data_IF_831428866816
#
_entry.id   IF_831428866816
#
_cell.length_a   1.000
_cell.length_b   1.000
_cell.length_c   1.000
_cell.angle_alpha   90.00
_cell.angle_beta   90.00
_cell.angle_gamma   90.00
#
_symmetry.space_group_name_H-M   'P 1'
#
loop_
_entity.id
_entity.type
_entity.pdbx_description
1 polymer ?
#
# COMPACT_ATOMS: atom_id res chain seq x y z
N UNK A 1 -6.78 7.37 18.80
CA UNK A 1 -7.43 7.32 17.45
C UNK A 1 -6.11 8.07 16.57
N UNK A 2 -6.01 6.68 15.94
CA UNK A 2 -4.83 6.94 14.67
C UNK A 2 -4.89 6.87 13.20
N UNK A 3 -4.17 7.84 12.45
CA UNK A 3 -3.91 7.93 11.15
C UNK A 3 -3.28 6.52 10.60
N UNK A 4 -3.88 6.23 9.51
CA UNK A 4 -2.97 4.28 9.01
C UNK A 4 -2.75 5.36 7.74
N UNK A 5 -1.49 4.92 7.24
CA UNK A 5 -0.62 4.99 6.06
C UNK A 5 -0.49 3.58 5.32
N UNK A 6 -1.10 3.11 4.17
CA UNK A 6 -0.17 2.38 3.47
C UNK A 6 -0.05 2.61 2.28
N UNK A 7 1.66 2.05 2.38
CA UNK A 7 2.29 2.34 1.20
C UNK A 7 2.68 0.83 0.36
N UNK A 8 3.63 1.16 -0.98
CA UNK A 8 4.23 -0.24 -1.41
C UNK A 8 3.87 0.24 -2.99
N UNK A 9 4.81 -0.56 -3.37
CA UNK A 9 4.80 -0.64 -5.40
C UNK A 9 3.17 -0.46 -5.61
N UNK A 10 3.76 -0.36 -7.09
CA UNK A 10 2.40 -0.46 -8.18
C UNK A 10 1.74 -1.50 -8.41
N UNK A 11 0.35 -1.77 -8.30
CA UNK A 11 -0.30 -2.43 -8.24
C UNK A 11 -0.20 -3.44 -7.08
N UNK A 12 0.26 -3.46 -5.82
CA UNK A 12 0.73 -4.00 -4.60
C UNK A 12 -0.67 -4.61 -4.26
N UNK A 13 -1.86 -3.74 -4.07
CA UNK A 13 -3.36 -4.29 -3.51
C UNK A 13 -3.41 -3.34 -2.52
N UNK A 14 -2.69 -1.75 -2.78
CA UNK A 14 -2.80 -0.72 -1.49
C UNK A 14 -3.99 0.21 -1.23
N UNK A 15 -4.83 0.07 -2.79
CA UNK A 15 -6.31 0.57 -2.89
C UNK A 15 -7.51 -0.27 -2.67
N UNK A 16 -7.12 -1.14 -2.73
CA UNK A 16 -7.92 -2.65 -2.45
C UNK A 16 -8.05 -2.74 -0.88
N UNK A 17 -7.17 -2.87 -0.45
CA UNK A 17 -6.71 -2.98 1.13
C UNK A 17 -7.12 -1.86 2.50
N UNK A 18 -7.03 -0.39 1.63
CA UNK A 18 -7.30 1.14 2.08
C UNK A 18 -9.10 0.82 2.09
N UNK A 19 -9.37 0.71 1.07
CA UNK A 19 -11.14 0.10 1.10
C UNK A 19 -11.57 -0.42 2.31
N UNK A 20 -11.35 -1.46 2.36
CA UNK A 20 -11.35 -2.90 3.10
C UNK A 20 -11.38 -2.19 4.85
N UNK A 21 -10.23 -1.96 5.14
CA UNK A 21 -9.70 -1.52 6.42
C UNK A 21 -10.75 -0.01 6.31
N UNK A 22 -10.81 1.06 6.09
CA UNK A 22 -11.74 1.83 5.96
C UNK A 22 -13.72 1.71 6.31
N UNK A 23 -13.98 0.83 5.34
CA UNK A 23 -14.85 -0.04 5.75
C UNK A 23 -15.15 -0.62 7.15
N UNK A 24 -14.08 -1.83 7.49
CA UNK A 24 -13.89 -1.84 9.05
C UNK A 24 -14.04 -1.20 10.16
N UNK A 25 -13.00 0.02 9.79
CA UNK A 25 -12.95 0.80 10.89
C UNK A 25 -13.55 2.10 11.54
N UNK A 26 -14.53 2.21 10.31
CA UNK A 26 -15.33 3.44 9.72
C UNK A 26 -14.51 4.52 9.68
N UNK A 27 -13.33 4.90 8.88
CA UNK A 27 -12.52 5.78 8.82
C UNK A 27 -12.89 6.34 7.15
N UNK A 28 -12.49 7.37 7.11
CA UNK A 28 -12.12 8.22 5.72
C UNK A 28 -10.92 7.74 4.83
N UNK A 29 -10.74 7.36 3.66
CA UNK A 29 -10.04 7.04 3.09
C UNK A 29 -9.64 8.59 2.06
N UNK A 30 -8.01 8.57 1.98
CA UNK A 30 -7.41 9.63 1.02
C UNK A 30 -6.93 9.08 0.07
N UNK A 31 -7.45 9.02 -1.31
CA UNK A 31 -6.51 8.70 -2.25
C UNK A 31 -5.72 9.59 -2.81
N UNK A 32 -4.27 9.21 -2.92
CA UNK A 32 -3.21 10.22 -3.56
C UNK A 32 -3.30 10.30 -4.50
N UNK A 33 -3.53 9.13 -5.93
CA UNK A 33 -3.36 8.82 -6.95
C UNK A 33 -4.78 9.57 -7.50
N UNK A 34 -5.70 9.49 -6.69
CA UNK A 34 -6.96 10.22 -7.22
C UNK A 34 -6.83 11.69 -7.42
N UNK A 35 -6.38 12.06 -6.02
CA UNK A 35 -6.07 13.83 -6.04
C UNK A 35 -5.09 14.16 -6.73
N UNK A 36 -3.66 13.36 -7.41
CA UNK A 36 -3.16 13.86 -8.20
C UNK A 36 -3.82 14.11 -9.29
N UNK A 37 -4.42 13.02 -10.05
CA UNK A 37 -5.04 12.91 -11.47
C UNK A 37 -5.85 13.87 -11.31
N UNK A 38 -6.96 14.08 -10.76
CA UNK A 38 -7.76 15.76 -10.26
C UNK A 38 -7.06 16.59 -10.60
N UNK A 39 -6.52 17.39 -9.66
CA UNK A 39 -4.99 18.12 -9.81
C UNK A 39 -4.62 18.67 -10.98
N UNK A 40 -4.56 17.44 -12.33
CA UNK A 40 -3.82 17.35 -13.52
C UNK A 40 -4.87 17.33 -14.67
N UNK A 41 -6.63 17.42 -13.97
CA UNK A 41 -7.74 17.61 -14.95
C UNK A 41 -7.89 16.33 -15.32
N UNK A 42 -7.68 15.14 -14.68
CA UNK A 42 -7.94 13.92 -15.42
C UNK A 42 -9.51 13.72 -14.49
N UNK A 43 -10.64 13.38 -15.32
CA UNK A 43 -11.43 12.69 -14.39
C UNK A 43 -11.06 11.11 -14.24
N UNK A 44 -11.63 11.17 -12.71
CA UNK A 44 -10.59 9.84 -11.82
C UNK A 44 -11.93 8.63 -11.92
N UNK A 45 -12.82 9.02 -12.18
CA UNK A 45 -14.29 7.89 -12.91
C UNK A 45 -13.52 6.46 -12.99
N UNK A 46 -12.44 6.62 -13.83
CA UNK A 46 -11.79 5.35 -14.49
C UNK A 46 -10.08 5.37 -14.17
N UNK A 47 -10.06 5.67 -12.97
CA UNK A 47 -8.59 5.75 -12.60
C UNK A 47 -7.15 4.80 -12.81
N UNK A 48 -7.92 3.85 -12.69
CA UNK A 48 -7.47 2.33 -13.35
C UNK A 48 -6.82 2.20 -14.52
N UNK A 49 -7.30 3.00 -15.28
CA UNK A 49 -7.54 2.93 -16.62
C UNK A 49 -6.58 3.97 -17.21
N UNK A 50 -6.59 5.42 -16.93
CA UNK A 50 -5.50 6.26 -16.33
C UNK A 50 -4.14 6.18 -16.40
N UNK A 51 -3.97 5.77 -15.49
CA UNK A 51 -2.77 5.36 -14.39
C UNK A 51 -1.95 3.78 -16.03
N UNK A 52 -2.71 3.47 -15.78
CA UNK A 52 -1.76 2.22 -16.78
C UNK A 52 -2.08 2.44 -18.36
N UNK A 53 -2.90 3.05 -18.85
CA UNK A 53 -3.24 3.65 -20.78
C UNK A 53 -2.64 5.13 -21.03
N UNK A 54 -2.78 6.15 -19.63
CA UNK A 54 -2.15 7.31 -20.07
C UNK A 54 -0.88 7.77 -19.46
N UNK A 55 0.15 6.82 -18.88
CA UNK A 55 1.02 6.87 -17.14
C UNK A 55 2.02 7.85 -17.96
N UNK A 56 2.24 8.10 -19.55
CA UNK A 56 3.32 9.21 -20.37
C UNK A 56 2.25 10.28 -20.37
N UNK A 57 1.13 10.53 -20.82
CA UNK A 57 0.19 11.49 -20.26
C UNK A 57 0.43 11.79 -18.97
N UNK A 58 0.07 11.88 -18.38
CA UNK A 58 0.10 11.72 -16.51
C UNK A 58 1.13 11.87 -16.06
N UNK A 59 2.62 11.58 -16.24
CA UNK A 59 3.66 12.08 -15.58
C UNK A 59 4.07 13.46 -16.35
N UNK A 60 3.86 13.66 -18.17
CA UNK A 60 4.17 15.15 -18.57
C UNK A 60 3.76 16.09 -17.73
N UNK A 61 2.39 15.89 -17.25
CA UNK A 61 1.28 16.82 -16.91
C UNK A 61 2.01 17.65 -15.94
N UNK A 62 2.26 16.12 -15.11
CA UNK A 62 2.62 16.37 -13.46
C UNK A 62 4.20 17.22 -13.55
N UNK A 63 5.05 17.12 -14.87
CA UNK A 63 6.10 17.84 -14.66
C UNK A 63 5.97 18.95 -14.95
N UNK A 64 4.92 19.34 -15.88
CA UNK A 64 4.36 20.57 -15.93
C UNK A 64 3.71 21.24 -15.51
N UNK A 65 3.57 21.14 -14.02
CA UNK A 65 2.48 21.82 -13.00
C UNK A 65 3.34 21.10 -11.57
N UNK A 66 3.47 22.12 -10.89
CA UNK A 66 3.96 22.24 -9.78
C UNK A 66 2.85 21.60 -8.43
N UNK A 67 2.51 20.51 -8.43
CA UNK A 67 1.20 20.10 -7.37
C UNK A 67 1.64 19.85 -6.29
N UNK A 68 1.62 20.27 -5.26
CA UNK A 68 2.24 20.00 -3.71
C UNK A 68 0.93 19.22 -3.07
N UNK A 69 0.77 17.96 -3.78
CA UNK A 69 0.41 16.69 -3.11
C UNK A 69 1.13 16.47 -2.03
N UNK A 70 2.32 16.58 -2.00
CA UNK A 70 3.04 15.57 -0.65
C UNK A 70 2.85 16.55 0.66
N UNK A 71 2.82 17.91 0.57
CA UNK A 71 2.47 18.56 1.43
C UNK A 71 0.81 18.91 2.01
N UNK A 72 -0.08 19.14 0.85
CA UNK A 72 -1.38 18.72 1.28
C UNK A 72 -1.76 17.32 2.23
N UNK A 73 -1.25 16.16 1.89
CA UNK A 73 -1.45 14.83 2.71
C UNK A 73 -0.52 14.73 3.86
N UNK A 74 0.49 15.57 4.43
CA UNK A 74 1.31 16.09 5.28
C UNK A 74 0.37 16.74 6.43
N UNK A 75 -0.27 17.97 5.35
CA UNK A 75 -0.93 18.56 6.76
C UNK A 75 -2.22 17.87 7.33
N UNK A 76 -3.10 17.24 6.28
CA UNK A 76 -3.61 16.07 6.82
C UNK A 76 -3.10 15.03 7.67
N UNK A 77 -2.53 14.78 7.69
CA UNK A 77 -2.09 13.95 8.95
C UNK A 77 -1.55 14.29 9.87
N UNK A 78 -1.42 15.41 10.13
CA UNK A 78 -1.16 16.33 11.34
C UNK A 78 -2.25 17.11 11.83
N UNK A 79 -3.30 17.33 10.86
CA UNK A 79 -4.65 18.20 11.49
C UNK A 79 -5.61 16.69 12.06
N UNK A 80 -5.64 15.83 11.55
CA UNK A 80 -7.27 15.30 11.60
C UNK A 80 -6.43 13.69 12.26
N UNK A 81 -7.76 13.00 12.43
CA UNK A 81 -7.16 11.58 13.13
C UNK A 81 -8.22 10.81 12.05
N UNK A 82 -8.08 9.47 12.48
CA UNK A 82 -9.15 8.15 11.46
C UNK A 82 -9.20 8.14 10.09
N UNK A 83 -8.22 8.76 9.86
CA UNK A 83 -7.76 8.59 8.05
C UNK A 83 -6.85 7.68 7.99
N UNK A 84 -7.51 6.62 6.67
CA UNK A 84 -6.53 5.66 5.66
C UNK A 84 -6.03 6.46 4.40
N UNK A 85 -4.48 6.38 4.34
CA UNK A 85 -3.87 7.10 3.31
C UNK A 85 -3.66 5.75 2.74
N UNK A 86 -4.27 6.12 1.22
CA UNK A 86 -3.68 4.87 0.09
C UNK A 86 -2.67 6.01 -0.58
N UNK A 87 -1.31 5.93 -0.18
CA UNK A 87 -0.85 6.99 -0.32
C UNK A 87 1.05 6.87 -0.24
N UNK A 88 1.71 6.49 -1.40
CA UNK A 88 3.08 6.16 -1.50
C UNK A 88 3.95 6.86 -1.28
N UNK A 89 4.00 7.72 -1.23
CA UNK A 89 5.00 8.63 -0.49
C UNK A 89 5.35 8.96 0.74
N UNK A 90 4.00 9.51 1.20
CA UNK A 90 3.26 10.20 2.72
C UNK A 90 4.06 9.19 3.77
N UNK A 91 4.98 7.85 3.51
CA UNK A 91 5.63 7.90 4.82
C UNK A 91 6.96 8.40 5.12
N UNK A 92 7.20 8.76 4.01
CA UNK A 92 9.08 9.38 3.97
C UNK A 92 9.04 11.08 3.84
N UNK A 93 7.71 11.66 3.58
CA UNK A 93 7.16 12.92 3.67
C UNK A 93 6.97 13.05 5.13
N UNK A 94 6.01 12.45 6.14
CA UNK A 94 5.73 12.68 7.63
C UNK A 94 6.96 12.19 8.52
N UNK A 95 6.94 13.09 9.24
CA UNK A 95 8.54 12.15 10.51
C UNK A 95 7.81 12.03 11.59
N UNK A 96 6.49 12.01 11.91
CA UNK A 96 5.75 12.20 12.95
C UNK A 96 5.20 10.80 13.36
N UNK A 97 5.38 10.24 14.72
CA UNK A 97 5.21 9.00 14.79
C UNK A 97 3.65 8.53 15.33
N UNK A 98 3.03 9.68 14.92
CA UNK A 98 1.45 9.47 15.29
C UNK A 98 0.91 9.16 14.08
N UNK A 99 1.07 8.46 13.22
CA UNK A 99 1.15 7.42 12.18
C UNK A 99 0.98 5.78 12.34
N UNK A 100 0.15 5.32 11.53
CA UNK A 100 0.86 3.92 11.29
C UNK A 100 1.10 3.59 10.31
N UNK A 101 2.79 3.35 10.19
CA UNK A 101 3.36 3.12 8.56
C UNK A 101 2.51 1.51 8.32
N UNK A 102 2.48 1.37 7.04
CA UNK A 102 2.09 0.12 6.75
C UNK A 102 3.28 0.10 5.50
N UNK A 103 3.91 -1.06 4.89
CA UNK A 103 3.89 -1.40 3.97
C UNK A 103 3.81 -2.68 3.33
N UNK A 104 2.52 -2.81 2.23
CA UNK A 104 2.39 -3.69 1.84
C UNK A 104 3.32 -4.38 0.12
N UNK A 105 4.27 -5.45 0.81
CA UNK A 105 4.54 -6.03 -0.48
C UNK A 105 3.98 -7.04 -1.28
N UNK A 106 4.23 -7.09 -2.54
CA UNK A 106 3.99 -7.99 -3.49
C UNK A 106 4.42 -8.05 -4.58
N UNK A 107 5.55 -9.10 -5.00
CA UNK A 107 6.52 -9.81 -6.24
C UNK A 107 5.90 -9.11 -7.21
N UNK A 108 6.13 -8.90 -8.19
CA UNK A 108 6.03 -8.26 -9.70
C UNK A 108 4.83 -9.18 -10.45
N UNK A 109 5.28 -11.07 -10.08
CA UNK A 109 4.11 -11.68 -11.02
C UNK A 109 2.41 -11.88 -10.44
N UNK A 110 2.51 -11.69 -8.74
CA UNK A 110 1.31 -11.26 -8.31
C UNK A 110 0.87 -9.97 -8.35
N UNK A 111 1.53 -8.81 -8.51
CA UNK A 111 1.01 -7.35 -9.23
C UNK A 111 0.67 -7.45 -10.55
N UNK A 112 1.55 -8.07 -11.60
CA UNK A 112 0.59 -8.36 -12.37
C UNK A 112 -0.16 -9.12 -12.85
N UNK A 113 -0.63 -10.46 -12.55
CA UNK A 113 -1.96 -10.91 -12.40
C UNK A 113 -2.78 -10.16 -11.55
N UNK A 114 -2.49 -9.18 -10.51
CA UNK A 114 -3.55 -8.39 -9.76
C UNK A 114 -4.18 -6.90 -10.98
N UNK A 115 -2.98 -6.32 -11.84
CA UNK A 115 -3.36 -5.69 -12.27
C UNK A 115 -4.31 -5.78 -13.73
N UNK A 116 -3.67 -7.27 -14.35
CA UNK A 116 -4.78 -7.48 -15.34
C UNK A 116 -6.02 -7.74 -15.11
N UNK A 117 -6.55 -8.55 -13.75
CA UNK A 117 -7.97 -8.34 -13.46
C UNK A 117 -8.73 -7.08 -13.52
N UNK A 118 -7.92 -6.46 -12.62
CA UNK A 118 -8.14 -5.02 -12.41
C UNK A 118 -8.47 -4.24 -13.51
N UNK A 119 -8.45 -4.65 -14.62
CA UNK A 119 -8.47 -3.53 -16.07
C UNK A 119 -9.52 -3.99 -16.68
N UNK A 120 -10.51 -4.97 -16.21
CA UNK A 120 -11.51 -5.94 -16.68
C UNK A 120 -11.87 -6.39 -18.39
N UNK A 121 -12.29 -6.27 -19.14
CA UNK A 121 -12.73 -6.69 -20.26
C UNK A 121 -11.62 -6.71 -21.62
N UNK A 122 -10.84 -5.52 -21.64
CA UNK A 122 -9.71 -4.98 -22.10
C UNK A 122 -8.32 -4.98 -21.66
N UNK A 123 -8.79 -6.32 -20.09
CA UNK A 123 -6.93 -6.58 -19.94
C UNK A 123 -5.97 -6.93 -20.96
N UNK A 124 -4.85 -6.33 -20.63
CA UNK A 124 -3.88 -6.54 -20.52
C UNK A 124 -3.21 -7.91 -20.63
N UNK A 125 -2.43 -8.68 -21.00
CA UNK A 125 -1.61 -9.75 -21.14
C UNK A 125 -1.06 -9.29 -19.82
N UNK A 126 -0.59 -10.66 -19.12
CA UNK A 126 -0.05 -10.37 -17.79
C UNK A 126 1.30 -10.04 -17.80
N UNK A 127 1.87 -10.11 -18.92
CA UNK A 127 3.39 -9.70 -19.47
C UNK A 127 3.71 -8.74 -19.92
N UNK A 128 2.51 -7.63 -20.33
CA UNK A 128 2.55 -6.37 -20.58
C UNK A 128 1.79 -5.46 -19.21
N UNK A 129 1.35 -6.20 -18.16
CA UNK A 129 0.99 -5.72 -16.97
C UNK A 129 2.29 -5.47 -16.16
N UNK A 130 3.30 -6.47 -16.33
CA UNK A 130 4.37 -6.50 -15.20
C UNK A 130 5.31 -5.59 -16.10
N UNK A 131 5.67 -5.34 -17.30
CA UNK A 131 6.21 -4.17 -17.93
C UNK A 131 5.81 -3.07 -17.89
N UNK A 132 4.93 -2.69 -17.93
CA UNK A 132 3.81 -1.30 -17.23
C UNK A 132 4.27 -0.76 -15.99
N UNK A 133 4.05 -1.99 -15.13
CA UNK A 133 4.17 -1.80 -13.72
C UNK A 133 5.45 -1.86 -13.30
N UNK A 134 6.70 -2.77 -14.03
CA UNK A 134 8.33 -2.05 -13.70
C UNK A 134 8.46 -0.75 -13.91
N UNK A 135 8.37 -0.68 -14.80
CA UNK A 135 8.44 1.41 -15.53
C UNK A 135 8.06 2.25 -14.50
N UNK A 136 6.68 2.15 -13.98
CA UNK A 136 6.22 2.90 -13.15
C UNK A 136 7.29 3.21 -11.79
N UNK A 137 7.20 1.90 -11.10
CA UNK A 137 8.39 1.07 -10.08
C UNK A 137 9.77 2.00 -10.19
N UNK A 138 10.32 2.41 -11.32
CA UNK A 138 11.34 2.18 -11.80
C UNK A 138 11.55 4.13 -11.44
N UNK A 139 10.23 5.03 -12.15
CA UNK A 139 10.29 6.38 -11.78
C UNK A 139 10.02 6.34 -10.53
N UNK A 140 9.30 5.57 -9.66
CA UNK A 140 8.76 5.73 -8.14
C UNK A 140 10.57 5.95 -7.65
N UNK A 141 10.78 5.02 -7.86
CA UNK A 141 12.56 4.83 -7.27
C UNK A 141 13.43 6.45 -7.68
N UNK A 142 13.44 6.41 -8.36
CA UNK A 142 13.88 7.56 -8.85
C UNK A 142 13.54 8.56 -7.95
N UNK A 143 12.37 8.72 -8.41
CA UNK A 143 11.25 9.90 -7.03
C UNK A 143 11.97 10.24 -6.56
N UNK A 144 11.83 9.15 -5.57
CA UNK A 144 11.95 8.84 -3.51
C UNK A 144 13.26 9.03 -3.56
N UNK A 145 14.55 8.69 -4.03
CA UNK A 145 15.97 8.81 -4.24
C UNK A 145 15.92 10.22 -4.07
N UNK A 146 15.67 11.19 -5.58
CA UNK A 146 15.79 12.94 -5.84
C UNK A 146 15.36 13.66 -4.82
N UNK A 147 13.79 13.05 -4.40
CA UNK A 147 12.80 13.73 -3.32
C UNK A 147 13.45 13.87 -2.05
N UNK A 148 13.89 12.23 -1.23
CA UNK A 148 13.92 12.78 -0.02
C UNK A 148 15.38 11.87 0.22
N UNK A 149 15.87 11.63 -0.57
CA UNK A 149 17.91 10.83 -0.20
C UNK A 149 17.61 9.90 0.15
N UNK A 150 16.90 8.86 -0.11
CA UNK A 150 16.59 7.86 0.50
C UNK A 150 16.17 6.40 -0.66
N UNK A 151 16.47 5.06 -0.76
CA UNK A 151 16.30 4.18 -1.53
C UNK A 151 14.42 4.14 -1.25
N UNK A 152 14.03 3.48 -2.51
CA UNK A 152 11.95 3.35 -2.26
C UNK A 152 12.11 1.54 -2.00
N UNK A 153 11.43 1.44 -0.73
CA UNK A 153 11.17 -0.17 -0.48
C UNK A 153 10.27 -0.30 1.36
N UNK A 154 11.09 -1.95 0.90
CA UNK A 154 10.30 -1.34 2.88
C UNK A 154 11.44 -1.07 3.44
N UNK A 155 11.81 -0.12 4.24
CA UNK A 155 12.63 -0.26 5.09
C UNK A 155 11.90 -0.29 6.49
N UNK A 156 12.83 -1.46 7.43
CA UNK A 156 11.71 -1.76 8.50
C UNK A 156 12.11 -0.81 9.48
N UNK A 157 13.01 -0.07 9.27
CA UNK A 157 12.95 1.19 10.55
C UNK A 157 11.82 1.94 10.55
N UNK A 158 11.42 2.22 8.81
CA UNK A 158 10.71 3.22 8.79
C UNK A 158 9.17 2.83 8.77
N UNK A 159 8.75 1.63 8.20
CA UNK A 159 7.28 1.02 8.75
C UNK A 159 7.17 0.01 10.09
N UNK A 160 5.89 0.14 10.72
CA UNK A 160 5.67 -0.36 11.58
C UNK A 160 4.88 -1.85 11.24
N UNK A 161 3.82 -2.30 9.94
CA UNK A 161 3.78 -3.55 9.65
C UNK A 161 4.42 -3.86 8.29
N UNK A 162 4.96 -4.56 8.07
CA UNK A 162 5.57 -4.89 6.79
C UNK A 162 4.23 -6.08 6.13
N UNK A 163 4.00 -6.32 5.30
CA UNK A 163 2.88 -7.52 4.97
C UNK A 163 3.01 -7.91 3.42
N UNK A 164 3.63 -9.40 3.30
CA UNK A 164 3.95 -9.62 1.64
C UNK A 164 2.85 -10.43 1.72
N UNK A 165 1.97 -10.04 -0.11
CA UNK A 165 0.48 -11.36 0.05
C UNK A 165 1.34 -11.80 -1.44
N UNK A 166 2.68 -11.62 -1.88
CA UNK A 166 2.43 -12.25 -3.12
C UNK A 166 2.25 -13.81 -3.18
N UNK A 167 2.81 -14.81 -1.89
CA UNK A 167 2.08 -16.21 -2.21
C UNK A 167 0.67 -16.41 -1.42
N UNK A 168 -0.33 -15.18 -1.59
CA UNK A 168 -1.87 -15.41 -1.38
C UNK A 168 -2.49 -15.57 -2.79
N UNK A 169 -1.57 -14.63 -4.17
CA UNK A 169 -1.75 -14.37 -5.25
C UNK A 169 -1.37 -15.28 -6.44
N UNK A 170 -2.31 -16.52 -6.23
CA UNK A 170 -1.64 -18.13 -7.22
C UNK A 170 -2.52 -18.27 -8.32
N UNK A 171 -3.57 -17.54 -8.49
CA UNK A 171 -4.26 -17.61 -9.57
C UNK A 171 -4.15 -16.51 -10.73
N UNK A 172 -5.07 -16.82 -11.80
CA UNK A 172 -4.99 -16.14 -13.19
C UNK A 172 -6.46 -15.02 -13.05
N UNK A 173 -7.65 -16.14 -12.51
CA UNK A 173 -8.80 -16.06 -12.42
C UNK A 173 -9.23 -14.92 -11.46
N UNK A 174 -10.19 -13.99 -11.82
CA UNK A 174 -10.98 -12.76 -10.80
C UNK A 174 -11.45 -13.60 -9.23
N UNK A 175 -11.80 -15.40 -9.08
CA UNK A 175 -11.97 -15.21 -8.14
C UNK A 175 -11.11 -15.81 -6.85
N UNK A 176 -10.10 -16.49 -7.94
CA UNK A 176 -8.30 -16.84 -7.23
C UNK A 176 -7.86 -15.65 -6.85
N UNK A 177 -7.68 -14.67 -7.14
CA UNK A 177 -7.33 -13.22 -6.83
C UNK A 177 -8.19 -12.66 -5.76
N UNK A 178 -9.83 -12.72 -5.72
CA UNK A 178 -10.78 -12.10 -4.01
C UNK A 178 -10.23 -13.30 -3.14
N UNK A 179 -10.15 -14.36 -3.48
CA UNK A 179 -10.00 -15.10 -2.22
C UNK A 179 -8.78 -14.58 -1.91
N UNK A 180 -6.95 -14.54 -2.65
CA UNK A 180 -6.06 -14.17 -1.77
C UNK A 180 -6.28 -12.59 -1.27
N UNK A 181 -6.75 -11.53 -1.93
CA UNK A 181 -7.32 -10.61 -1.00
C UNK A 181 -7.85 -10.83 -0.27
N UNK A 182 -8.84 -11.70 0.04
CA UNK A 182 -9.72 -11.90 1.22
C UNK A 182 -8.51 -12.44 2.68
N UNK A 183 -7.76 -13.23 2.40
CA UNK A 183 -6.67 -13.58 3.06
C UNK A 183 -5.39 -12.60 3.21
N UNK A 184 -5.35 -12.32 2.43
CA UNK A 184 -3.93 -11.42 2.81
C UNK A 184 -4.68 -9.73 3.73
N UNK A 185 -5.89 -9.91 3.43
CA UNK A 185 -6.96 -8.58 4.27
C UNK A 185 -6.72 -9.25 5.92
N UNK A 186 -7.14 -10.44 5.87
CA UNK A 186 -7.22 -11.02 7.21
C UNK A 186 -5.91 -10.72 7.86
N UNK A 187 -4.84 -11.03 7.57
CA UNK A 187 -3.47 -11.00 7.62
C UNK A 187 -3.06 -9.66 8.34
N UNK A 188 -3.51 -8.66 7.29
CA UNK A 188 -3.12 -7.08 7.43
C UNK A 188 -3.88 -6.56 8.52
N UNK A 189 -5.46 -7.17 9.08
CA UNK A 189 -6.33 -6.41 10.29
C UNK A 189 -5.55 -7.12 11.20
N UNK A 190 -5.68 -8.57 11.24
CA UNK A 190 -5.01 -8.84 12.32
C UNK A 190 -3.67 -8.16 12.71
N UNK A 191 -2.19 -8.08 12.03
CA UNK A 191 -1.09 -7.00 12.22
C UNK A 191 -1.66 -5.79 13.23
N UNK A 192 -2.68 -4.52 12.06
CA UNK A 192 -3.04 -3.97 12.75
C UNK A 192 -3.96 -3.81 14.29
N UNK A 193 -4.65 -4.57 14.26
CA UNK A 193 -5.23 -4.79 15.84
C UNK A 193 -4.11 -4.98 16.78
N UNK A 194 -3.40 -6.04 16.20
CA UNK A 194 -2.31 -6.18 17.45
C UNK A 194 -0.65 -5.20 17.22
N UNK A 195 -0.88 -4.52 16.42
CA UNK A 195 0.10 -3.04 16.34
C UNK A 195 -0.37 -2.15 17.23
N UNK A 196 -2.25 -1.85 17.27
CA UNK A 196 -2.61 -0.58 17.64
C UNK A 196 -3.19 -1.20 19.16
N UNK A 197 -3.49 -2.29 19.88
CA UNK A 197 -3.72 -2.58 20.82
C UNK A 197 -2.91 -3.38 22.19
N UNK A 198 -1.40 -3.87 20.98
CA UNK A 198 -0.84 -4.98 21.84
C UNK A 198 -1.06 -6.07 21.96
N UNK A 199 -2.31 -6.45 21.70
CA UNK A 199 -3.25 -7.96 21.36
C UNK A 199 -2.85 -8.66 20.47
N UNK A 200 -1.96 -9.88 20.75
CA UNK A 200 -1.82 -10.55 19.20
C UNK A 200 -2.99 -11.85 19.07
N UNK A 201 -3.71 -11.54 19.60
CA UNK A 201 -5.00 -12.99 19.47
C UNK A 201 -5.23 -13.49 18.41
N UNK A 202 -5.70 -12.37 17.81
CA UNK A 202 -6.30 -12.63 15.77
C UNK A 202 -4.75 -13.42 15.33
N UNK A 203 -3.57 -12.50 15.47
CA UNK A 203 -2.49 -12.69 14.96
C UNK A 203 -2.14 -14.16 15.54
N UNK A 204 -1.56 -14.34 16.17
CA UNK A 204 -1.34 -16.08 16.78
C UNK A 204 -2.03 -16.81 16.28
N UNK A 205 -3.01 -16.91 16.07
CA UNK A 205 -4.21 -18.01 15.87
C UNK A 205 -4.19 -18.43 14.05
N UNK A 206 -4.06 -17.11 13.57
CA UNK A 206 -3.41 -17.12 11.97
C UNK A 206 -2.17 -18.00 11.64
N UNK A 207 -1.07 -17.48 12.75
CA UNK A 207 0.01 -17.94 13.08
C UNK A 207 0.02 -20.09 12.91
N UNK A 208 -0.86 -20.04 14.08
CA UNK A 208 -0.62 -21.46 14.98
C UNK A 208 -1.55 -22.40 13.63
N UNK A 209 -2.78 -21.77 12.80
CA UNK A 209 -3.53 -22.12 11.95
C UNK A 209 -2.42 -22.66 10.51
N UNK A 210 -1.61 -21.85 10.31
CA UNK A 210 -0.68 -22.06 8.98
C UNK A 210 0.29 -21.31 9.29
N UNK A 211 1.62 -22.14 9.99
CA UNK A 211 3.08 -21.49 9.96
C UNK A 211 3.67 -20.98 9.23
N UNK A 212 3.78 -21.56 8.15
CA UNK A 212 4.55 -21.94 7.07
C UNK A 212 3.82 -20.37 5.83
N UNK A 213 2.63 -20.28 5.88
CA UNK A 213 1.90 -19.35 5.46
C UNK A 213 2.52 -17.79 6.10
N UNK A 214 2.47 -17.83 7.40
CA UNK A 214 2.20 -16.57 8.14
C UNK A 214 3.26 -16.39 8.18
N UNK A 215 4.45 -17.17 8.09
CA UNK A 215 6.27 -16.78 8.27
C UNK A 215 6.68 -15.62 6.86
N UNK A 216 5.75 -16.42 5.43
CA UNK A 216 5.84 -15.76 4.09
C UNK A 216 4.99 -14.33 4.00
N UNK A 217 3.87 -14.32 5.03
CA UNK A 217 3.20 -12.89 4.78
C UNK A 217 3.73 -12.13 5.65
N UNK A 218 3.54 -12.17 6.81
CA UNK A 218 3.68 -11.47 7.86
C UNK A 218 5.43 -11.07 8.66
N UNK A 219 6.12 -10.22 7.98
CA UNK A 219 7.35 -9.87 7.73
C UNK A 219 8.02 -8.95 8.76
N UNK A 220 6.94 -7.95 9.37
CA UNK A 220 7.08 -7.01 10.30
C UNK A 220 6.05 -6.46 11.18
N UNK A 221 5.84 -6.64 12.70
CA UNK A 221 4.96 -6.32 13.22
C UNK A 221 5.32 -5.45 14.62
N UNK A 222 5.41 -4.26 14.18
CA UNK A 222 5.48 -3.42 15.43
C UNK A 222 4.28 -2.45 16.24
N UNK A 223 4.45 -2.72 17.99
CA UNK A 223 3.49 -1.81 18.34
C UNK A 223 3.52 -0.37 18.36
N UNK A 224 2.40 -0.09 17.92
CA UNK A 224 2.36 1.47 17.68
C UNK A 224 2.62 2.18 19.03
N UNK A 225 3.12 3.04 18.80
CA UNK A 225 3.40 4.07 19.97
C UNK A 225 4.67 3.38 21.24
N UNK A 226 5.33 2.12 21.44
CA UNK A 226 5.69 1.49 21.56
C UNK A 226 7.09 2.22 21.60
N UNK A 227 7.49 2.53 22.52
CA UNK A 227 9.62 3.04 22.29
C UNK A 227 10.26 1.82 22.26
N UNK A 228 11.26 1.69 21.54
CA UNK A 228 12.00 0.43 21.13
C UNK A 228 12.81 0.30 22.65
N UNK A 229 11.90 -0.67 23.14
CA UNK A 229 12.66 -1.40 24.40
C UNK A 229 11.97 -3.04 24.33
N UNK A 230 13.44 -3.47 24.44
CA UNK A 230 13.46 -5.26 24.14
C UNK A 230 12.95 -5.69 23.00
N UNK A 231 13.95 -5.76 22.13
CA UNK A 231 14.39 -7.02 21.19
C UNK A 231 14.73 -8.45 21.45
N UNK A 232 13.67 -8.82 21.95
CA UNK A 232 13.79 -10.25 22.65
C UNK A 232 15.36 -11.15 21.36
N UNK A 233 15.92 -11.48 21.99
CA UNK A 233 16.63 -12.30 21.48
C UNK A 233 16.18 -13.94 21.55
N UNK A 234 15.84 -14.58 20.94
CA UNK A 234 15.88 -16.22 20.57
C UNK A 234 15.38 -16.17 19.25
#
# INVERSE_FOLDING_TARGET
>A
MVNIVIAGYTAAGKTTHARLLAESMGYETVWAAGLLLESLGFDVTEESQLWFHRSEEVERRRSAVAVDLDGYLVARAASEDNLIFDARYLPWAYSSRDILRIWLESDLGSRARKCSISLGATAPRVSECATSIYRKDLSDVTRVSDTFGVAYGPDYSLFDIVVDNSCLVLGSRGPDIALGVRRAHAYLAAAIDASLTGRCGCLEDLERANPEEFNRVVRQVRFYGGSAAAGRSR
#
